data_IF_295132454913
#
_entry.id   IF_295132454913
#
_cell.length_a   1.000
_cell.length_b   1.000
_cell.length_c   1.000
_cell.angle_alpha   90.00
_cell.angle_beta   90.00
_cell.angle_gamma   90.00
#
_symmetry.space_group_name_H-M   'P 1'
#
loop_
_entity.id
_entity.type
_entity.pdbx_description
1 polymer ?
#
# COMPACT_ATOMS: atom_id res chain seq x y z
N UNK A 1 27.32 -16.69 29.42
CA UNK A 1 25.81 -15.81 29.33
C UNK A 1 26.12 -14.82 27.64
N UNK A 2 25.52 -14.96 26.77
CA UNK A 2 25.69 -14.27 25.71
C UNK A 2 24.62 -12.87 26.08
N UNK A 3 24.70 -11.64 25.83
CA UNK A 3 24.21 -10.55 26.26
C UNK A 3 22.54 -10.65 25.52
N UNK A 4 21.37 -10.76 26.19
CA UNK A 4 20.23 -10.79 25.83
C UNK A 4 20.22 -9.19 24.74
N UNK A 5 20.64 -9.12 23.65
CA UNK A 5 20.18 -7.90 23.04
C UNK A 5 18.54 -7.64 23.36
N UNK A 6 18.19 -5.92 23.96
CA UNK A 6 17.55 -5.48 24.41
C UNK A 6 16.15 -5.78 22.74
N UNK A 7 14.63 -6.04 23.20
CA UNK A 7 14.23 -5.90 21.84
C UNK A 7 13.99 -4.72 21.26
N UNK A 8 14.75 -4.38 19.75
CA UNK A 8 14.54 -2.88 19.18
C UNK A 8 13.18 -2.85 19.33
N UNK A 9 13.46 -1.33 20.11
CA UNK A 9 12.09 -1.25 20.32
C UNK A 9 11.56 -0.41 18.81
N UNK A 10 10.39 -0.63 18.52
CA UNK A 10 9.62 0.30 17.17
C UNK A 10 9.22 1.48 17.57
N UNK A 11 9.84 2.61 16.98
CA UNK A 11 9.34 3.80 17.52
C UNK A 11 8.37 4.52 16.44
N UNK A 12 7.00 4.65 16.51
CA UNK A 12 6.31 5.38 16.47
C UNK A 12 6.69 7.03 16.06
N UNK A 13 7.32 7.14 16.82
CA UNK A 13 7.16 8.57 16.80
C UNK A 13 8.51 9.39 15.65
N UNK A 14 9.66 8.39 15.17
CA UNK A 14 10.14 8.20 13.76
C UNK A 14 9.55 7.07 12.66
N UNK A 15 8.14 6.66 12.74
CA UNK A 15 7.81 6.04 11.35
C UNK A 15 6.49 6.53 11.27
N UNK A 16 6.43 6.63 10.24
CA UNK A 16 4.81 6.68 9.92
C UNK A 16 4.41 5.19 9.20
N UNK A 17 2.98 4.89 9.56
CA UNK A 17 2.49 3.36 9.05
C UNK A 17 2.33 4.15 7.84
N UNK A 18 2.45 2.87 6.63
CA UNK A 18 2.21 3.29 5.15
C UNK A 18 0.79 3.75 4.70
N UNK A 19 -0.30 3.32 5.38
CA UNK A 19 -1.13 3.74 5.34
C UNK A 19 -1.60 5.26 5.81
N UNK A 20 -1.11 6.17 6.68
CA UNK A 20 -0.72 7.55 6.84
C UNK A 20 -0.15 8.13 5.70
N UNK A 21 1.28 7.64 4.69
CA UNK A 21 2.01 8.43 4.23
C UNK A 21 0.84 8.17 2.64
N UNK A 22 -0.27 7.09 2.77
CA UNK A 22 -0.55 6.67 1.61
C UNK A 22 -1.97 7.48 2.04
N UNK A 23 -2.24 8.36 3.07
CA UNK A 23 -3.65 8.95 3.01
C UNK A 23 -2.90 10.65 2.66
N UNK A 24 -1.81 10.88 3.42
CA UNK A 24 -1.32 12.38 3.20
C UNK A 24 -0.74 12.48 1.65
N UNK A 25 -0.42 11.44 0.85
CA UNK A 25 -0.05 11.60 -0.41
C UNK A 25 -1.63 11.73 -1.07
N UNK A 26 -2.62 11.48 -0.75
CA UNK A 26 -3.81 11.48 -1.43
C UNK A 26 -4.34 13.03 -0.75
N UNK A 27 -4.26 12.93 0.04
CA UNK A 27 -5.08 14.69 0.19
C UNK A 27 -4.15 15.77 -0.61
N UNK A 28 -2.93 15.38 -0.53
CA UNK A 28 -1.84 16.58 -1.22
C UNK A 28 -2.19 16.12 -2.83
N UNK A 29 -2.44 15.27 -3.69
CA UNK A 29 -3.02 14.90 -4.82
C UNK A 29 -4.10 15.25 -5.39
N UNK A 30 -5.46 15.11 -4.35
CA UNK A 30 -6.57 14.87 -4.85
C UNK A 30 -7.54 15.70 -3.18
N UNK A 31 -7.05 17.01 -2.88
CA UNK A 31 -7.52 17.83 -2.11
C UNK A 31 -8.57 18.33 -1.67
N UNK A 32 -10.04 18.31 -2.57
CA UNK A 32 -11.23 18.25 -2.75
C UNK A 32 -12.02 17.20 -2.90
N UNK A 33 -11.17 15.83 -3.66
CA UNK A 33 -12.12 14.96 -3.54
C UNK A 33 -11.32 13.64 -3.26
N UNK A 34 -10.20 13.66 -2.14
CA UNK A 34 -9.70 12.71 -1.74
C UNK A 34 -10.66 12.26 -0.03
N UNK A 35 -11.41 10.96 -0.11
CA UNK A 35 -12.12 11.02 1.01
C UNK A 35 -11.62 10.37 1.97
N UNK A 36 -10.63 9.66 1.74
CA UNK A 36 -9.57 8.61 2.93
C UNK A 36 -10.22 6.85 2.61
N UNK A 37 -11.15 6.96 2.02
CA UNK A 37 -12.44 6.32 1.74
C UNK A 37 -12.45 5.29 0.87
N UNK A 38 -11.22 5.44 -0.27
CA UNK A 38 -11.25 5.25 -1.68
C UNK A 38 -11.23 3.79 -1.97
N UNK A 39 -11.46 3.22 -2.90
CA UNK A 39 -12.27 2.08 -3.51
C UNK A 39 -10.65 0.91 -3.22
N UNK A 40 -10.51 -0.05 -2.98
CA UNK A 40 -9.23 -1.09 -2.75
C UNK A 40 -9.90 -2.46 -3.58
N UNK A 41 -10.89 -2.62 -4.38
CA UNK A 41 -11.20 -3.69 -5.20
C UNK A 41 -11.61 -2.84 -6.54
N UNK A 42 -10.86 -3.73 -7.55
CA UNK A 42 -10.98 -3.24 -9.00
C UNK A 42 -12.53 -2.81 -9.67
N UNK A 43 -12.43 -2.38 -9.77
CA UNK A 43 -14.16 -1.75 -10.88
C UNK A 43 -14.14 -2.89 -11.84
N UNK A 44 -16.05 -3.54 -11.55
CA UNK A 44 -16.02 -4.50 -12.48
C UNK A 44 -16.90 -4.41 -13.57
N UNK A 45 -16.82 -4.66 -14.58
CA UNK A 45 -17.40 -3.61 -15.62
C UNK A 45 -18.84 -4.30 -16.14
N UNK A 46 -19.43 -5.29 -15.51
CA UNK A 46 -20.39 -6.18 -15.57
C UNK A 46 -21.33 -6.39 -14.72
N UNK A 47 -21.61 -5.88 -13.38
CA UNK A 47 -22.24 -5.85 -12.11
C UNK A 47 -23.11 -6.56 -11.83
N UNK A 48 -24.06 -6.08 -12.94
CA UNK A 48 -25.70 -6.79 -13.29
C UNK A 48 -25.13 -8.23 -13.75
N UNK A 49 -24.39 -8.82 -14.60
CA UNK A 49 -23.84 -10.23 -15.01
C UNK A 49 -23.43 -11.37 -14.04
N UNK A 50 -22.81 -10.24 -13.11
CA UNK A 50 -22.16 -11.44 -11.95
C UNK A 50 -23.24 -11.31 -11.05
N UNK A 51 -24.13 -10.32 -10.69
CA UNK A 51 -25.60 -10.37 -9.92
C UNK A 51 -25.89 -11.56 -10.45
N UNK A 52 -26.65 -11.85 -11.08
CA UNK A 52 -27.02 -12.89 -12.24
C UNK A 52 -26.27 -14.25 -12.03
N UNK A 53 -25.13 -14.56 -12.29
CA UNK A 53 -24.33 -15.24 -12.00
C UNK A 53 -24.28 -15.74 -10.88
N UNK A 54 -24.10 -14.75 -9.62
CA UNK A 54 -24.34 -15.42 -7.90
C UNK A 54 -25.84 -16.34 -8.03
N UNK A 55 -26.80 -15.48 -8.40
CA UNK A 55 -27.90 -15.84 -8.40
C UNK A 55 -28.19 -17.12 -8.75
N UNK A 56 -27.28 -17.51 -10.13
CA UNK A 56 -27.59 -18.79 -10.83
C UNK A 56 -27.23 -19.87 -10.13
N UNK A 57 -25.94 -19.37 -9.32
CA UNK A 57 -24.72 -20.46 -8.80
C UNK A 57 -25.62 -20.58 -7.57
N UNK A 58 -26.27 -19.91 -6.74
CA UNK A 58 -26.88 -19.98 -5.32
C UNK A 58 -28.24 -20.85 -5.53
N UNK A 59 -28.60 -21.08 -6.78
CA UNK A 59 -29.49 -21.94 -6.96
C UNK A 59 -29.43 -22.81 -7.45
N UNK A 60 -28.18 -23.27 -7.99
CA UNK A 60 -27.34 -24.58 -8.83
C UNK A 60 -27.45 -25.51 -7.04
N UNK A 61 -26.49 -24.44 -6.58
CA UNK A 61 -26.02 -25.17 -5.23
C UNK A 61 -27.33 -25.25 -4.38
N UNK A 62 -28.14 -25.30 -4.43
CA UNK A 62 -29.50 -24.89 -3.24
C UNK A 62 -30.08 -26.60 -4.50
N UNK A 63 -29.98 -26.61 -5.54
CA UNK A 63 -30.86 -27.29 -6.21
C UNK A 63 -30.11 -29.07 -6.33
N UNK A 64 -28.67 -28.85 -6.54
CA UNK A 64 -27.87 -29.90 -5.85
C UNK A 64 -27.71 -30.40 -5.11
N UNK A 65 -27.83 -29.72 -3.78
CA UNK A 65 -28.22 -29.87 -2.03
C UNK A 65 -29.12 -30.92 -2.13
N UNK A 66 -30.44 -30.04 -2.46
CA UNK A 66 -31.58 -30.91 -2.37
C UNK A 66 -32.34 -32.07 -3.17
N UNK A 67 -31.57 -32.06 -4.43
CA UNK A 67 -31.55 -33.22 -4.95
C UNK A 67 -30.54 -34.52 -4.08
N UNK A 68 -29.18 -34.35 -3.71
CA UNK A 68 -28.46 -34.98 -2.80
C UNK A 68 -29.33 -35.52 -1.62
N UNK A 69 -29.79 -34.94 -1.25
CA UNK A 69 -30.61 -35.30 0.41
C UNK A 69 -32.17 -35.80 -0.17
N UNK A 70 -32.79 -35.42 -1.19
CA UNK A 70 -33.82 -36.23 -1.85
C UNK A 70 -33.47 -37.27 -1.69
N UNK A 71 -32.22 -38.01 -2.76
CA UNK A 71 -31.66 -39.38 -3.06
C UNK A 71 -30.74 -39.92 -1.88
N UNK A 72 -30.55 -39.16 -1.31
CA UNK A 72 -30.04 -39.88 0.40
C UNK A 72 -31.40 -40.55 1.40
N UNK A 73 -31.96 -40.12 1.19
CA UNK A 73 -33.70 -40.61 2.19
C UNK A 73 -34.27 -41.22 1.22
N UNK A 74 -34.07 -41.79 -0.35
CA UNK A 74 -34.62 -42.82 -0.89
C UNK A 74 -33.97 -44.11 0.25
N UNK A 75 -35.15 -45.21 0.14
CA UNK A 75 -34.54 -46.05 1.06
C UNK A 75 -33.90 -47.31 0.11
N UNK A 76 -32.31 -47.59 0.82
CA UNK A 76 -31.88 -48.38 -0.88
C UNK A 76 -31.39 -49.32 -0.38
N UNK A 77 -32.42 -50.23 0.88
CA UNK A 77 -32.47 -51.40 1.71
C UNK A 77 -32.95 -52.24 0.80
N UNK A 78 -33.70 -52.29 -0.53
CA UNK A 78 -34.38 -52.95 -1.14
C UNK A 78 -33.80 -53.31 -2.69
N UNK A 79 -32.60 -52.35 -2.91
CA UNK A 79 -31.83 -52.33 -4.19
C UNK A 79 -31.01 -53.19 -4.85
N UNK A 80 -31.05 -53.94 -6.11
CA UNK A 80 -29.95 -54.67 -6.11
C UNK A 80 -29.07 -53.71 -6.52
N UNK A 81 -27.82 -55.02 -6.38
CA UNK A 81 -26.22 -54.50 -6.47
C UNK A 81 -26.15 -53.38 -7.96
N UNK A 82 -26.43 -53.52 -8.83
CA UNK A 82 -26.45 -52.26 -9.78
C UNK A 82 -26.71 -51.04 -9.78
N UNK A 83 -28.37 -50.98 -9.10
CA UNK A 83 -29.40 -50.56 -8.60
C UNK A 83 -28.50 -49.77 -7.44
N UNK A 84 -27.96 -50.08 -6.87
CA UNK A 84 -27.25 -49.02 -5.60
C UNK A 84 -25.99 -48.80 -6.23
N UNK A 85 -24.71 -49.31 -6.86
CA UNK A 85 -23.77 -48.25 -7.24
C UNK A 85 -24.41 -47.51 -8.16
N UNK A 86 -25.56 -47.46 -8.79
CA UNK A 86 -25.68 -46.45 -9.74
C UNK A 86 -26.26 -45.22 -8.41
N UNK A 87 -27.17 -45.76 -7.71
CA UNK A 87 -27.70 -44.72 -7.02
C UNK A 87 -26.48 -44.11 -6.15
N UNK A 88 -25.62 -44.57 -5.57
CA UNK A 88 -23.88 -43.86 -5.04
C UNK A 88 -23.37 -43.14 -5.83
N UNK A 89 -22.88 -43.61 -7.26
CA UNK A 89 -22.37 -42.77 -8.31
C UNK A 89 -23.58 -41.29 -8.63
N UNK A 90 -24.77 -41.39 -8.68
CA UNK A 90 -25.23 -40.48 -8.72
C UNK A 90 -25.45 -39.13 -7.72
N UNK A 91 -25.44 -39.93 -6.08
CA UNK A 91 -25.11 -39.09 -5.05
C UNK A 91 -24.07 -38.06 -5.05
N UNK A 92 -22.82 -39.04 -5.50
CA UNK A 92 -21.56 -38.39 -5.59
C UNK A 92 -21.45 -37.90 -6.46
N UNK A 93 -21.82 -38.05 -7.86
CA UNK A 93 -22.17 -36.79 -9.09
C UNK A 93 -22.64 -35.43 -8.61
N UNK A 94 -24.01 -35.79 -7.43
CA UNK A 94 -24.57 -34.30 -7.09
C UNK A 94 -23.84 -33.34 -5.72
N UNK A 95 -23.57 -34.33 -5.38
CA UNK A 95 -22.50 -33.82 -4.03
C UNK A 95 -21.56 -32.85 -5.11
N UNK A 96 -20.63 -33.76 -5.90
CA UNK A 96 -19.45 -32.90 -6.54
C UNK A 96 -20.11 -31.51 -7.16
N UNK A 97 -21.39 -31.65 -7.69
CA UNK A 97 -21.78 -30.78 -8.38
C UNK A 97 -21.94 -28.92 -7.65
N UNK A 98 -22.20 -29.76 -6.34
CA UNK A 98 -23.01 -28.78 -5.55
C UNK A 98 -21.61 -28.12 -4.68
N UNK A 99 -20.38 -28.88 -4.23
CA UNK A 99 -19.11 -28.68 -4.36
C UNK A 99 -18.65 -27.67 -5.09
N UNK A 100 -18.65 -27.64 -6.75
CA UNK A 100 -18.24 -26.98 -7.58
C UNK A 100 -19.27 -25.59 -8.07
N UNK A 101 -20.00 -25.61 -7.16
CA UNK A 101 -21.17 -24.26 -7.63
C UNK A 101 -20.74 -23.64 -6.19
N UNK A 102 -20.43 -23.84 -5.33
CA UNK A 102 -19.95 -23.28 -4.01
C UNK A 102 -18.72 -23.28 -4.30
N UNK A 103 -17.83 -23.54 -4.76
CA UNK A 103 -16.27 -23.15 -4.71
C UNK A 103 -16.53 -22.21 -5.81
N UNK A 104 -17.49 -22.03 -6.72
CA UNK A 104 -17.60 -20.97 -7.79
C UNK A 104 -18.24 -19.54 -7.12
N UNK A 105 -18.93 -19.92 -6.40
CA UNK A 105 -19.66 -18.94 -4.97
C UNK A 105 -18.70 -17.74 -4.83
N UNK A 106 -17.81 -19.22 -4.33
CA UNK A 106 -16.74 -18.65 -2.99
C UNK A 106 -15.59 -17.67 -3.66
N UNK A 107 -15.34 -18.05 -5.14
CA UNK A 107 -14.42 -17.12 -6.12
C UNK A 107 -15.01 -15.58 -6.23
N UNK A 108 -16.46 -16.32 -6.51
CA UNK A 108 -17.05 -14.99 -6.65
C UNK A 108 -16.86 -13.88 -5.74
N UNK A 109 -17.12 -14.22 -4.02
CA UNK A 109 -17.52 -13.43 -3.32
C UNK A 109 -15.86 -12.79 -2.93
N UNK A 110 -15.24 -13.64 -3.09
CA UNK A 110 -13.84 -12.55 -3.13
C UNK A 110 -13.31 -11.46 -3.71
N UNK A 111 -14.32 -11.24 -4.72
CA UNK A 111 -14.37 -10.02 -5.57
C UNK A 111 -15.53 -8.71 -5.84
N UNK A 112 -16.40 -9.46 -4.46
CA UNK A 112 -17.38 -8.48 -4.99
C UNK A 112 -18.29 -7.89 -3.50
N UNK A 113 -17.51 -7.78 -2.45
CA UNK A 113 -17.56 -6.61 -1.18
C UNK A 113 -17.86 -5.38 -1.53
N UNK A 114 -17.27 -5.03 -2.95
CA UNK A 114 -17.28 -3.95 -3.67
C UNK A 114 -18.82 -3.28 -3.82
N UNK A 115 -19.47 -2.52 -2.84
CA UNK A 115 -20.56 -1.69 -3.00
C UNK A 115 -19.82 -1.36 -4.81
N UNK A 116 -20.82 -0.36 -5.32
CA UNK A 116 -20.56 0.58 -6.55
C UNK A 116 -19.14 1.11 -5.86
N UNK A 117 -18.38 0.61 -7.36
CA UNK A 117 -16.80 0.99 -7.57
C UNK A 117 -17.43 2.11 -8.48
N UNK A 118 -17.37 3.16 -7.40
CA UNK A 118 -16.91 4.74 -7.78
C UNK A 118 -15.49 4.41 -9.11
N UNK A 119 -15.46 4.14 -9.64
CA UNK A 119 -14.14 4.41 -10.66
C UNK A 119 -13.54 5.29 -10.60
N UNK A 120 -13.67 6.28 -10.42
CA UNK A 120 -12.45 8.12 -10.02
C UNK A 120 -12.15 7.61 -8.81
N UNK A 121 -12.82 6.87 -7.60
CA UNK A 121 -12.07 6.42 -6.32
C UNK A 121 -10.94 5.46 -6.41
N UNK A 122 -11.32 4.63 -7.06
CA UNK A 122 -10.33 3.34 -7.75
C UNK A 122 -8.85 4.15 -8.25
N UNK A 123 -9.22 4.98 -9.49
CA UNK A 123 -8.22 5.78 -10.17
C UNK A 123 -7.83 6.32 -9.20
N UNK A 124 -7.97 6.94 -8.07
CA UNK A 124 -7.02 7.80 -7.49
C UNK A 124 -6.20 7.10 -6.47
N UNK A 125 -7.24 6.26 -5.51
CA UNK A 125 -6.17 5.09 -5.14
C UNK A 125 -5.34 5.16 -6.16
N UNK A 126 -5.21 4.42 -7.61
CA UNK A 126 -3.95 3.86 -8.25
C UNK A 126 -2.99 4.53 -8.21
N UNK A 127 -3.88 5.80 -8.62
CA UNK A 127 -2.70 6.95 -8.38
C UNK A 127 -1.66 7.61 -7.46
N UNK A 128 -2.28 7.08 -6.64
CA UNK A 128 -1.26 7.34 -4.90
C UNK A 128 -0.27 6.08 -5.13
N UNK A 129 -0.88 4.73 -4.59
CA UNK A 129 -0.25 3.63 -5.10
C UNK A 129 0.52 3.26 -5.85
N UNK A 130 0.98 3.97 -7.06
CA UNK A 130 2.19 3.91 -7.73
C UNK A 130 2.84 5.36 -7.80
N UNK A 131 2.60 6.48 -7.02
CA UNK A 131 3.22 7.49 -7.11
C UNK A 131 4.08 6.67 -5.92
N UNK A 132 3.55 6.64 -4.98
CA UNK A 132 4.47 5.97 -3.56
C UNK A 132 5.55 4.45 -3.90
N UNK A 133 5.23 3.58 -4.87
CA UNK A 133 5.66 2.68 -5.67
C UNK A 133 6.56 3.23 -6.48
N UNK A 134 6.83 4.50 -7.07
CA UNK A 134 7.55 4.80 -7.51
C UNK A 134 8.32 5.56 -6.96
N UNK A 135 8.34 6.21 -6.13
CA UNK A 135 9.21 7.04 -4.99
C UNK A 135 10.34 5.69 -4.29
N UNK A 136 9.35 4.56 -3.78
CA UNK A 136 10.21 3.17 -3.01
C UNK A 136 11.28 3.23 -4.56
N UNK A 137 11.05 3.00 -5.69
CA UNK A 137 11.73 2.66 -6.34
C UNK A 137 12.61 3.05 -7.48
N UNK A 138 12.95 4.53 -7.28
CA UNK A 138 13.93 5.40 -7.01
C UNK A 138 14.25 5.84 -5.95
N UNK A 139 14.59 5.09 -4.91
CA UNK A 139 14.92 4.99 -3.30
C UNK A 139 14.81 6.65 -2.98
N UNK A 140 13.60 7.18 -3.24
CA UNK A 140 13.50 8.98 -2.74
C UNK A 140 12.72 8.31 -1.44
N UNK A 141 12.16 7.43 -1.62
CA UNK A 141 11.53 6.47 0.15
C UNK A 141 12.38 5.13 0.51
N UNK A 142 12.32 5.04 1.77
CA UNK A 142 12.54 3.72 2.04
C UNK A 142 11.66 3.05 2.96
N UNK A 143 10.76 1.93 2.27
CA UNK A 143 9.84 1.00 2.68
C UNK A 143 10.47 0.09 3.77
N UNK A 144 10.51 -0.05 4.62
CA UNK A 144 10.03 -0.41 6.06
C UNK A 144 9.10 -1.79 6.62
N UNK A 145 9.63 -3.43 6.27
CA UNK A 145 8.98 -4.65 6.80
C UNK A 145 9.15 -4.79 8.08
N UNK A 146 8.47 -4.41 9.07
CA UNK A 146 8.42 -5.00 10.21
C UNK A 146 9.11 -3.68 11.37
N UNK A 147 10.11 -4.08 12.04
CA UNK A 147 10.57 -3.88 13.08
C UNK A 147 11.82 -2.92 12.66
N UNK A 148 12.50 -3.24 11.64
CA UNK A 148 13.93 -2.81 10.79
C UNK A 148 14.43 -3.27 9.80
N UNK A 149 13.26 -3.89 9.10
CA UNK A 149 14.00 -4.37 7.60
C UNK A 149 13.76 -3.44 6.86
N UNK A 150 14.65 -2.69 6.09
CA UNK A 150 14.68 -1.95 4.77
C UNK A 150 14.23 -2.97 4.04
N UNK A 151 13.67 -2.36 2.83
CA UNK A 151 12.92 -3.09 1.35
C UNK A 151 13.64 -2.95 0.32
N UNK A 152 14.75 -3.77 0.30
CA UNK A 152 15.40 -3.51 -1.19
C UNK A 152 14.42 -3.43 -2.68
N UNK A 153 13.48 -2.60 -2.58
CA UNK A 153 12.77 -2.68 -3.49
C UNK A 153 13.06 -3.03 -5.15
N UNK A 154 14.23 -3.17 -5.43
CA UNK A 154 15.03 -3.99 -6.72
C UNK A 154 14.29 -5.31 -6.73
N UNK A 155 15.12 -5.56 -5.70
CA UNK A 155 15.22 -7.23 -5.25
C UNK A 155 13.77 -7.78 -4.95
N UNK A 156 13.08 -7.01 -4.34
CA UNK A 156 11.79 -7.80 -3.49
C UNK A 156 10.52 -7.30 -4.59
N UNK A 157 10.33 -6.42 -5.36
CA UNK A 157 9.61 -5.95 -6.63
C UNK A 157 9.65 -6.88 -8.00
N UNK A 158 10.47 -7.53 -8.05
CA UNK A 158 10.87 -8.88 -8.91
C UNK A 158 10.75 -10.56 -8.47
N UNK A 159 10.24 -10.24 -7.12
CA UNK A 159 9.34 -12.08 -6.42
C UNK A 159 7.98 -11.68 -7.22
N UNK A 160 7.63 -12.99 -7.12
CA UNK A 160 5.86 -13.30 -7.92
C UNK A 160 5.09 -13.66 -6.20
N UNK A 161 5.67 -13.48 -5.52
CA UNK A 161 4.89 -13.18 -4.23
C UNK A 161 5.45 -11.96 -2.96
N UNK A 162 5.96 -11.51 -3.99
CA UNK A 162 5.95 -9.86 -3.07
C UNK A 162 4.66 -8.90 -3.41
N UNK A 163 3.75 -8.94 -2.58
CA UNK A 163 3.00 -7.37 -2.73
C UNK A 163 2.90 -6.51 -1.41
N UNK A 164 2.32 -5.48 -1.46
CA UNK A 164 2.39 -4.32 -0.43
C UNK A 164 0.77 -4.00 -0.54
N UNK A 165 0.39 -4.45 0.71
CA UNK A 165 -1.35 -3.43 0.97
C UNK A 165 -1.11 -2.62 1.50
N UNK A 166 -1.14 -0.87 0.65
CA UNK A 166 -1.63 -0.06 1.67
C UNK A 166 -2.71 0.29 2.35
N UNK A 167 -4.01 -0.59 2.47
CA UNK A 167 -5.04 -0.48 3.50
C UNK A 167 -4.71 -1.09 4.35
N UNK A 168 -3.39 -2.16 4.32
CA UNK A 168 -3.95 -2.90 5.57
C UNK A 168 -2.25 -2.20 6.34
N UNK A 169 -1.36 -1.39 5.58
CA UNK A 169 -0.30 -1.02 5.97
C UNK A 169 0.57 -3.11 6.17
N UNK A 170 0.93 -3.51 5.27
CA UNK A 170 1.19 -4.83 5.06
C UNK A 170 2.10 -5.23 3.89
N UNK A 171 3.17 -5.82 3.98
CA UNK A 171 3.98 -6.55 3.37
C UNK A 171 4.26 -7.33 3.40
N UNK A 172 3.64 -8.25 2.36
CA UNK A 172 4.18 -9.91 1.72
C UNK A 172 5.29 -9.78 1.65
N UNK A 173 6.40 -10.04 2.13
CA UNK A 173 8.14 -10.74 2.00
C UNK A 173 7.76 -11.88 1.70
N UNK A 174 8.60 -11.87 0.15
CA UNK A 174 8.90 -12.92 -0.39
C UNK A 174 9.16 -14.25 0.64
N UNK A 175 8.98 -15.19 0.06
CA UNK A 175 9.55 -16.66 1.24
C UNK A 175 11.46 -16.59 0.92
N UNK A 176 11.95 -16.40 -0.09
CA UNK A 176 13.10 -15.93 -0.03
C UNK A 176 14.04 -15.09 0.62
N UNK A 177 13.26 -14.37 1.16
CA UNK A 177 13.53 -13.07 1.88
C UNK A 177 13.37 -13.01 3.45
N UNK A 178 11.85 -13.81 3.65
CA UNK A 178 11.42 -13.77 5.20
C UNK A 178 11.03 -15.49 5.38
N UNK A 179 10.98 -15.80 6.63
CA UNK A 179 10.58 -16.76 7.13
C UNK A 179 8.81 -16.42 7.62
N UNK A 180 8.53 -15.22 8.36
CA UNK A 180 6.90 -14.83 8.29
C UNK A 180 7.08 -13.72 7.48
N UNK A 181 5.96 -14.00 6.38
CA UNK A 181 5.67 -13.80 4.99
C UNK A 181 5.10 -12.08 5.14
N UNK A 182 3.98 -12.28 6.35
CA UNK A 182 3.40 -10.98 6.37
C UNK A 182 3.84 -10.04 7.58
N UNK A 183 4.42 -8.89 7.40
CA UNK A 183 5.24 -7.99 8.26
C UNK A 183 4.06 -6.16 8.22
N UNK A 184 4.20 -5.58 9.05
CA UNK A 184 3.97 -4.42 9.10
C UNK A 184 4.83 -3.88 8.11
N UNK A 185 4.18 -2.59 7.45
CA UNK A 185 4.71 -1.95 6.56
C UNK A 185 4.92 0.13 6.96
N UNK A 186 5.93 0.13 7.08
CA UNK A 186 6.35 1.88 7.41
C UNK A 186 7.28 2.13 6.34
N UNK A 187 7.25 3.63 6.69
CA UNK A 187 8.16 4.38 6.20
C UNK A 187 8.67 5.34 6.85
N UNK A 188 10.09 5.93 6.90
CA UNK A 188 10.88 6.91 7.94
C UNK A 188 10.01 8.24 7.46
N UNK A 189 9.98 8.96 8.74
CA UNK A 189 9.21 10.20 8.86
C UNK A 189 10.01 10.87 7.93
N UNK A 190 11.23 11.46 8.67
CA UNK A 190 12.38 12.13 8.29
C UNK A 190 12.65 12.10 6.76
N UNK A 191 12.45 11.07 6.08
CA UNK A 191 12.83 11.14 4.59
C UNK A 191 11.50 11.38 3.72
N UNK A 192 10.31 10.76 4.46
CA UNK A 192 9.20 11.09 3.74
C UNK A 192 8.61 12.62 3.95
N UNK A 193 9.05 13.66 4.84
CA UNK A 193 8.27 14.83 4.83
C UNK A 193 9.02 15.53 3.78
N UNK A 194 10.91 14.76 3.91
CA UNK A 194 11.66 15.91 2.71
C UNK A 194 11.17 15.38 1.83
N UNK A 195 10.83 14.28 1.14
CA UNK A 195 10.27 14.03 -0.31
C UNK A 195 9.13 14.87 -0.61
N UNK A 196 7.96 14.60 0.05
CA UNK A 196 6.87 15.14 0.29
C UNK A 196 6.97 16.69 0.15
N UNK A 197 7.70 17.28 0.74
CA UNK A 197 7.35 18.61 0.62
C UNK A 197 8.06 19.13 -0.81
N UNK A 198 9.28 18.44 -1.87
CA UNK A 198 9.86 18.35 -3.17
C UNK A 198 8.80 17.71 -3.87
N UNK A 199 7.80 17.63 -3.46
CA UNK A 199 6.84 17.33 -4.86
C UNK A 199 6.10 18.88 -5.23
N UNK A 200 5.46 18.93 -6.65
CA UNK A 200 5.59 20.39 -7.39
C UNK A 200 4.26 20.07 -7.79
N UNK A 201 3.50 19.31 -7.58
CA UNK A 201 2.32 18.91 -8.02
C UNK A 201 1.21 18.74 -6.47
N UNK A 202 1.86 18.61 -5.62
CA UNK A 202 1.08 18.68 -4.14
C UNK A 202 0.61 19.59 -4.09
N UNK A 203 -1.31 19.83 -4.08
CA UNK A 203 -1.79 21.19 -3.54
C UNK A 203 -1.84 20.88 -1.90
N UNK A 204 -1.65 22.27 -0.82
CA UNK A 204 -2.34 22.51 0.16
C UNK A 204 -3.51 22.83 -0.36
N UNK A 205 -4.49 22.68 0.05
CA UNK A 205 -6.47 23.32 -0.11
C UNK A 205 -6.36 23.62 -1.25
N UNK A 206 -6.32 22.94 -2.82
CA UNK A 206 -6.75 22.89 -4.30
C UNK A 206 -5.76 23.80 -4.42
N UNK A 207 -4.70 24.56 -3.60
CA UNK A 207 -3.76 25.69 -4.06
C UNK A 207 -2.73 24.89 -4.47
N UNK A 208 -2.09 24.49 -5.35
CA UNK A 208 -0.77 24.28 -5.78
C UNK A 208 0.44 25.26 -4.68
N UNK A 209 1.26 24.45 -3.97
CA UNK A 209 2.00 25.31 -3.50
C UNK A 209 2.81 25.72 -4.10
N UNK A 210 3.39 27.11 -4.00
CA UNK A 210 4.44 28.01 -4.07
C UNK A 210 5.51 27.45 -4.08
N UNK A 211 6.94 27.65 -4.99
CA UNK A 211 8.03 27.05 -5.28
C UNK A 211 8.75 27.55 -3.57
N UNK A 212 8.25 28.74 -3.08
CA UNK A 212 8.90 29.19 -1.58
C UNK A 212 8.44 28.62 -0.68
N UNK A 213 7.63 28.14 -0.48
CA UNK A 213 6.19 27.40 0.77
C UNK A 213 7.25 25.80 0.44
N UNK A 214 7.53 25.68 -0.84
CA UNK A 214 7.49 24.05 -0.89
C UNK A 214 9.40 24.03 -0.58
N UNK A 215 10.37 25.10 -0.53
CA UNK A 215 11.34 25.17 -0.20
C UNK A 215 11.62 25.41 1.48
N UNK A 216 10.29 26.08 2.07
CA UNK A 216 10.31 26.51 3.19
C UNK A 216 10.07 25.33 3.67
N UNK A 217 9.16 24.47 3.59
CA UNK A 217 8.71 22.84 4.36
C UNK A 217 9.53 22.42 3.76
N UNK A 218 10.64 22.11 3.22
CA UNK A 218 12.01 21.72 2.89
C UNK A 218 12.86 21.33 4.16
N UNK A 219 13.41 23.40 4.21
CA UNK A 219 13.89 23.62 5.55
C UNK A 219 13.21 22.98 6.74
N UNK A 220 12.02 23.23 7.25
CA UNK A 220 11.79 22.97 8.53
C UNK A 220 12.03 21.31 8.56
N UNK A 221 11.54 20.40 7.04
CA UNK A 221 11.98 19.10 7.35
C UNK A 221 13.45 18.27 8.08
N UNK A 222 13.66 19.42 6.87
CA UNK A 222 15.34 19.21 6.71
C UNK A 222 16.22 19.23 8.15
N UNK A 223 15.81 20.33 8.94
CA UNK A 223 16.06 21.09 10.21
C UNK A 223 15.76 19.68 11.16
N UNK A 224 14.62 19.02 11.44
CA UNK A 224 14.30 17.75 11.98
C UNK A 224 15.21 16.31 11.53
N UNK A 225 15.58 16.45 10.87
CA UNK A 225 16.41 15.44 10.14
C UNK A 225 17.78 15.40 10.24
N UNK A 226 18.45 16.48 10.47
CA UNK A 226 20.18 16.97 10.36
C UNK A 226 20.64 16.89 11.71
N UNK A 227 21.39 15.68 12.16
CA UNK A 227 21.74 15.63 13.24
C UNK A 227 22.92 16.95 13.85
N UNK A 228 23.49 17.46 12.99
CA UNK A 228 24.44 18.82 12.96
C UNK A 228 24.40 19.68 11.63
N UNK A 229 24.82 20.81 12.05
CA UNK A 229 24.55 21.89 10.90
C UNK A 229 25.14 21.26 9.79
N UNK A 230 24.53 21.15 8.25
CA UNK A 230 24.85 21.34 7.31
C UNK A 230 25.90 22.19 6.69
N UNK A 231 26.90 22.16 5.77
CA UNK A 231 27.62 23.30 4.66
C UNK A 231 26.70 23.85 3.90
N UNK A 232 26.69 25.32 4.13
CA UNK A 232 25.81 26.24 3.73
C UNK A 232 26.13 25.54 1.76
N UNK A 233 27.17 25.72 1.03
CA UNK A 233 27.48 25.44 0.08
C UNK A 233 26.76 23.91 -0.39
N UNK A 234 27.24 22.93 0.61
CA UNK A 234 26.28 21.44 0.45
C UNK A 234 24.77 21.42 -0.13
N UNK A 235 24.34 22.21 1.01
CA UNK A 235 23.13 22.53 1.27
C UNK A 235 22.44 23.43 -0.11
N UNK A 236 23.05 23.78 -0.31
CA UNK A 236 22.11 25.26 -1.50
C UNK A 236 22.67 24.59 -2.96
N UNK A 237 23.66 23.35 -3.20
CA UNK A 237 23.85 22.71 -4.24
C UNK A 237 22.97 21.65 -4.44
N UNK A 238 22.05 21.38 -3.19
CA UNK A 238 21.34 20.40 -2.80
C UNK A 238 20.09 20.90 -3.09
N UNK A 239 19.58 21.51 -2.74
CA UNK A 239 18.58 22.56 -2.95
C UNK A 239 18.24 23.31 -4.29
N UNK A 240 19.19 23.52 -4.83
CA UNK A 240 19.26 23.51 -6.26
C UNK A 240 18.74 22.52 -7.29
N UNK A 241 19.69 21.30 -7.39
CA UNK A 241 19.25 20.15 -7.99
C UNK A 241 17.96 19.51 -7.71
N UNK A 242 17.16 19.85 -6.03
CA UNK A 242 16.04 19.61 -6.26
C UNK A 242 14.53 20.37 -6.86
N UNK A 243 14.81 21.69 -7.13
CA UNK A 243 13.98 22.60 -6.87
C UNK A 243 14.54 23.37 -8.31
N UNK A 244 14.74 22.45 -8.98
CA UNK A 244 15.60 22.96 -10.47
C UNK A 244 14.04 23.84 -11.33
N UNK A 245 14.39 24.49 -12.59
CA UNK A 245 15.40 25.91 -12.29
C UNK A 245 15.49 26.56 -11.39
N UNK A 246 16.90 26.72 -10.40
CA UNK A 246 17.16 27.51 -9.45
C UNK A 246 18.30 27.98 -9.74
N UNK A 247 18.64 29.38 -9.63
CA UNK A 247 20.37 29.61 -9.44
C UNK A 247 20.92 29.80 -8.08
N UNK A 248 22.22 29.42 -8.54
CA UNK A 248 22.84 29.49 -7.05
C UNK A 248 22.57 30.92 -6.03
N UNK A 249 22.71 32.03 -6.47
CA UNK A 249 22.14 33.04 -5.96
C UNK A 249 20.66 33.18 -5.04
N UNK A 250 19.85 32.63 -5.72
CA UNK A 250 18.14 32.14 -5.30
C UNK A 250 18.28 31.25 -4.30
N UNK A 251 19.27 30.34 -4.18
CA UNK A 251 19.89 29.42 -3.11
C UNK A 251 20.09 29.55 -2.29
N UNK A 252 20.98 30.82 -2.34
CA UNK A 252 21.99 31.23 -0.93
C UNK A 252 20.53 32.27 -0.76
N UNK A 253 20.13 33.04 -1.35
CA UNK A 253 18.98 33.90 -0.61
C UNK A 253 18.03 32.79 0.11
N UNK A 254 17.60 31.77 0.00
CA UNK A 254 16.53 30.92 0.69
C UNK A 254 17.22 30.40 1.96
N UNK A 255 18.69 30.11 1.94
CA UNK A 255 19.16 29.81 3.17
C UNK A 255 18.96 31.17 3.83
N UNK A 256 19.73 31.90 3.31
CA UNK A 256 19.70 32.92 4.47
C UNK A 256 18.47 33.90 5.10
N UNK A 257 16.94 33.42 4.42
CA UNK A 257 16.04 33.51 4.60
C UNK A 257 15.12 32.37 5.73
N UNK A 258 15.48 31.07 5.16
CA UNK A 258 14.63 30.02 6.11
C UNK A 258 15.66 28.80 6.37
N UNK A 259 17.17 29.32 6.68
CA UNK A 259 17.97 27.95 7.55
C UNK A 259 17.56 28.62 8.47
N UNK A 260 17.77 27.78 9.90
CA UNK A 260 17.45 28.29 11.10
C UNK A 260 18.95 29.06 11.59
N UNK A 261 19.19 29.65 12.59
CA UNK A 261 20.06 30.46 12.92
C UNK A 261 21.39 29.40 13.41
N UNK A 262 21.20 28.59 14.22
CA UNK A 262 21.85 27.67 14.72
C UNK A 262 22.88 26.64 13.33
N UNK A 263 22.50 27.57 11.87
CA UNK A 263 22.90 26.86 10.86
C UNK A 263 23.97 27.74 9.87
N UNK A 264 23.34 28.76 10.37
CA UNK A 264 24.12 30.07 9.96
C UNK A 264 25.64 30.79 10.55
N UNK A 265 25.74 29.97 12.26
CA UNK A 265 26.89 30.40 12.50
C UNK A 265 27.96 29.70 12.14
N UNK A 266 29.30 30.50 11.54
CA UNK A 266 30.13 30.11 11.14
C UNK A 266 31.00 28.82 12.14
N UNK A 267 31.62 28.06 11.55
CA UNK A 267 32.35 27.10 12.31
C UNK A 267 33.39 27.68 13.05
N UNK A 268 34.29 27.64 13.91
CA UNK A 268 35.49 28.27 14.36
C UNK A 268 36.42 28.23 13.27
N UNK A 269 36.95 29.52 13.52
CA UNK A 269 38.30 29.38 12.28
C UNK A 269 39.39 28.57 12.91
N UNK A 270 39.46 27.12 12.15
CA UNK A 270 40.31 26.61 12.23
C UNK A 270 42.05 27.48 11.56
N UNK A 271 42.93 27.73 12.63
CA UNK A 271 44.09 28.61 12.43
C UNK A 271 44.99 27.61 11.84
N UNK A 272 45.32 27.39 10.79
CA UNK A 272 46.50 27.00 10.25
C UNK A 272 47.48 27.83 10.44
#
# INVERSE_FOLDING_TARGET
MSPRTAPIQFDLTTHYILSEAFFRVGLAMYPDTWSGLEQFAAPVSDIEAIKARKVALEDEYQRYTRQARALALLDSSGLDHAEFEKHMAQQENLANKALEARNNLHRIRGRYESKYIDDATWQRRLAVENRLCTAFARNELTLICGASCDVIWKNWSQEKDFYISFVFSLIYAPRSKSGRRKNTAHVRKDKFDIWYATQSDFSSDGIKRSKEDRIKSYFAAATKSHSAPPKKLAFTTELRDKFSPMSQREAARHWDSFAPDSWKVAGPKTRS
#
